data_IF_399098441497
#
_entry.id   IF_399098441497
#
_cell.length_a   1.000
_cell.length_b   1.000
_cell.length_c   1.000
_cell.angle_alpha   90.00
_cell.angle_beta   90.00
_cell.angle_gamma   90.00
#
_symmetry.space_group_name_H-M   'P 1'
#
loop_
_entity.id
_entity.type
_entity.pdbx_description
1 polymer ?
#
# COMPACT_ATOMS: atom_id res chain seq x y z
N UNK A 1 60.02 26.73 80.20
CA UNK A 1 59.68 25.29 79.73
C UNK A 1 58.31 25.94 79.00
N UNK A 2 58.78 25.77 77.45
CA UNK A 2 58.16 26.24 76.42
C UNK A 2 56.86 24.50 76.25
N UNK A 3 56.16 24.64 75.60
CA UNK A 3 55.45 23.43 75.77
C UNK A 3 55.62 23.45 74.66
N UNK A 4 56.11 21.83 73.71
CA UNK A 4 56.50 21.42 72.30
C UNK A 4 55.21 20.65 71.58
N UNK A 5 53.67 20.73 72.24
CA UNK A 5 52.87 20.09 71.65
C UNK A 5 52.15 20.31 70.41
N UNK A 6 52.59 21.64 69.76
CA UNK A 6 51.78 21.98 68.42
C UNK A 6 52.18 21.53 67.27
N UNK A 7 53.41 20.96 66.91
CA UNK A 7 53.82 20.52 65.79
C UNK A 7 53.86 19.03 65.38
N UNK A 8 53.27 18.22 66.29
CA UNK A 8 52.99 16.33 66.50
C UNK A 8 51.18 16.62 65.87
N UNK A 9 50.41 17.97 66.43
CA UNK A 9 49.55 17.64 66.18
C UNK A 9 49.03 18.07 64.49
N UNK A 10 49.70 19.10 63.64
CA UNK A 10 49.60 19.50 62.82
C UNK A 10 50.28 18.85 61.64
N UNK A 11 51.20 18.06 62.23
CA UNK A 11 51.62 16.75 61.24
C UNK A 11 50.24 15.80 60.78
N UNK A 12 49.49 15.36 62.02
CA UNK A 12 48.64 14.44 61.97
C UNK A 12 48.21 14.79 61.15
N UNK A 13 47.65 16.21 61.18
CA UNK A 13 46.10 16.72 60.32
C UNK A 13 46.97 16.91 59.29
N UNK A 14 47.79 16.77 58.58
CA UNK A 14 48.33 16.91 57.05
C UNK A 14 48.30 15.69 56.73
N UNK A 15 48.52 14.47 57.78
CA UNK A 15 48.75 13.42 57.05
C UNK A 15 47.05 12.52 56.93
N UNK A 16 46.46 13.10 57.66
CA UNK A 16 44.84 12.99 56.94
C UNK A 16 44.29 13.02 55.89
N UNK A 17 44.87 14.99 55.84
CA UNK A 17 44.46 15.47 54.69
C UNK A 17 44.90 14.90 53.36
N UNK A 18 46.21 14.93 53.29
CA UNK A 18 46.81 13.95 52.17
C UNK A 18 46.22 12.69 52.09
N UNK A 19 45.47 11.45 52.47
CA UNK A 19 45.00 10.36 52.68
C UNK A 19 43.87 10.75 51.73
N UNK A 20 43.01 11.91 52.76
CA UNK A 20 41.66 12.12 52.13
C UNK A 20 42.04 12.61 50.46
N UNK A 21 42.98 13.25 50.48
CA UNK A 21 43.24 13.92 48.88
C UNK A 21 43.23 12.49 48.05
N UNK A 22 44.13 11.72 48.17
CA UNK A 22 44.36 10.38 47.71
C UNK A 22 43.17 9.67 47.49
N UNK A 23 42.31 9.45 48.33
CA UNK A 23 40.95 8.78 48.36
C UNK A 23 40.14 9.23 46.91
N UNK A 24 40.57 10.49 47.87
CA UNK A 24 39.26 11.21 46.56
C UNK A 24 39.66 11.37 44.98
N UNK A 25 41.22 11.22 44.77
CA UNK A 25 41.43 11.51 43.29
C UNK A 25 41.59 9.73 42.78
N UNK A 26 41.53 8.78 43.78
CA UNK A 26 41.07 7.75 42.96
C UNK A 26 39.68 7.09 42.60
N UNK A 27 38.57 8.44 43.54
CA UNK A 27 37.67 7.99 43.07
C UNK A 27 37.03 8.67 41.49
N UNK A 28 37.89 9.75 41.50
CA UNK A 28 37.43 10.51 40.69
C UNK A 28 37.88 9.95 39.37
N UNK A 29 39.25 9.02 39.29
CA UNK A 29 39.69 8.49 38.19
C UNK A 29 38.53 7.64 37.74
N UNK A 30 38.21 6.61 38.91
CA UNK A 30 37.36 5.68 38.72
C UNK A 30 36.07 6.00 37.78
N UNK A 31 35.56 6.84 38.25
CA UNK A 31 34.74 7.64 38.04
C UNK A 31 34.54 8.37 36.66
N UNK A 32 35.51 8.61 35.78
CA UNK A 32 36.11 8.94 34.92
C UNK A 32 36.26 7.66 33.90
N UNK A 33 37.00 6.37 34.19
CA UNK A 33 36.98 5.21 33.48
C UNK A 33 35.42 4.48 33.18
N UNK A 34 34.74 4.34 34.28
CA UNK A 34 33.02 4.02 33.97
C UNK A 34 32.94 4.46 33.31
N UNK A 35 33.14 6.04 33.01
CA UNK A 35 31.87 6.65 32.15
C UNK A 35 32.50 6.73 30.79
N UNK A 36 34.04 6.44 30.38
CA UNK A 36 34.20 5.91 29.34
C UNK A 36 33.79 4.53 28.64
N UNK A 37 33.78 3.61 29.71
CA UNK A 37 33.69 2.13 29.41
C UNK A 37 31.95 2.30 29.38
N UNK A 38 30.85 3.26 30.10
CA UNK A 38 29.74 2.94 29.60
C UNK A 38 29.26 3.57 28.17
N UNK A 39 30.14 4.75 27.72
CA UNK A 39 29.80 5.12 26.35
C UNK A 39 30.51 4.51 25.32
N UNK A 40 31.28 3.16 25.26
CA UNK A 40 32.01 2.40 24.71
C UNK A 40 31.02 1.15 24.43
N UNK A 41 30.39 0.74 25.47
CA UNK A 41 29.11 -0.20 25.61
C UNK A 41 28.08 0.68 24.93
N UNK A 42 27.14 1.69 25.48
CA UNK A 42 26.43 2.20 24.60
C UNK A 42 26.52 2.25 23.28
N UNK A 43 28.10 2.45 22.85
CA UNK A 43 28.25 2.55 21.00
C UNK A 43 28.09 1.17 20.48
N UNK A 44 28.88 0.26 21.41
CA UNK A 44 28.67 -1.29 20.74
C UNK A 44 27.75 -1.68 21.21
N UNK A 45 26.52 -1.45 21.72
CA UNK A 45 25.21 -1.97 21.61
C UNK A 45 25.00 -1.51 20.58
N UNK A 46 24.76 -0.09 20.42
CA UNK A 46 24.40 0.77 18.93
C UNK A 46 24.29 -0.03 17.57
N UNK A 47 25.84 -0.60 17.46
CA UNK A 47 26.44 -1.10 16.46
C UNK A 47 25.80 -2.28 16.35
N UNK A 48 25.97 -3.12 17.25
CA UNK A 48 25.60 -4.49 16.92
C UNK A 48 23.49 -4.52 16.99
N UNK A 49 23.24 -3.82 17.87
CA UNK A 49 21.82 -3.79 17.06
C UNK A 49 21.41 -3.64 15.80
N UNK A 50 22.23 -2.13 15.47
CA UNK A 50 22.24 -1.76 14.18
C UNK A 50 22.82 -3.34 13.20
N UNK A 51 23.63 -3.66 13.32
CA UNK A 51 24.23 -5.03 12.73
C UNK A 51 23.19 -5.80 12.68
N UNK A 52 22.51 -6.37 13.75
CA UNK A 52 21.58 -7.06 14.00
C UNK A 52 19.85 -6.77 12.77
N UNK A 53 20.15 -5.40 12.81
CA UNK A 53 18.74 -4.99 12.37
C UNK A 53 19.54 -5.24 10.88
N UNK A 54 20.15 -4.49 10.14
CA UNK A 54 20.68 -4.35 8.64
C UNK A 54 20.90 -6.24 8.40
N UNK A 55 21.47 -7.38 9.33
CA UNK A 55 21.53 -8.74 8.90
C UNK A 55 19.74 -9.02 8.70
N UNK A 56 18.72 -8.46 9.95
CA UNK A 56 17.21 -8.85 9.34
C UNK A 56 17.00 -8.00 8.42
N UNK A 57 17.63 -7.67 7.24
CA UNK A 57 16.79 -6.90 6.17
C UNK A 57 16.21 -8.73 5.66
N UNK A 58 14.62 -8.83 6.27
CA UNK A 58 13.69 -10.32 6.16
C UNK A 58 14.07 -10.20 4.81
N UNK A 59 14.59 -10.60 3.80
CA UNK A 59 14.64 -10.99 2.59
C UNK A 59 13.05 -11.07 2.00
N UNK A 60 12.75 -10.60 2.03
CA UNK A 60 11.20 -10.48 1.22
C UNK A 60 10.76 -11.69 0.86
N UNK A 61 12.01 -12.70 -0.10
CA UNK A 61 12.11 -13.46 -0.77
C UNK A 61 11.54 -14.68 0.37
N UNK A 62 9.67 -15.00 0.26
CA UNK A 62 9.84 -16.29 0.85
C UNK A 62 9.88 -17.37 -0.24
N UNK A 63 10.05 -18.56 0.37
CA UNK A 63 10.40 -19.89 -0.25
C UNK A 63 9.92 -20.14 -0.79
N UNK A 64 8.61 -20.48 -1.87
CA UNK A 64 7.84 -20.81 -1.77
C UNK A 64 7.96 -22.52 -2.16
N UNK A 65 9.01 -23.53 -1.99
CA UNK A 65 9.38 -24.97 -1.69
C UNK A 65 9.34 -24.99 -0.11
N UNK A 66 9.03 -23.99 0.94
CA UNK A 66 9.17 -24.18 2.12
C UNK A 66 7.90 -23.68 3.08
N UNK A 67 7.63 -22.19 2.57
CA UNK A 67 6.48 -21.68 3.41
C UNK A 67 5.23 -21.40 2.61
N UNK A 68 4.15 -21.16 2.98
CA UNK A 68 2.76 -20.93 2.52
C UNK A 68 2.79 -19.09 2.57
N UNK A 69 3.24 -18.50 1.33
CA UNK A 69 3.92 -16.92 1.55
C UNK A 69 2.41 -16.66 1.54
N UNK A 70 1.92 -15.29 1.68
CA UNK A 70 1.07 -14.63 2.06
C UNK A 70 1.39 -13.73 0.49
N UNK A 71 -0.05 -13.74 -0.19
CA UNK A 71 -0.06 -13.06 -1.50
C UNK A 71 0.65 -12.07 -1.60
N UNK A 72 0.13 -11.41 -1.01
CA UNK A 72 0.54 -9.57 -0.60
C UNK A 72 1.25 -9.11 0.55
N UNK A 73 2.01 -8.33 1.23
CA UNK A 73 2.86 -7.69 2.06
C UNK A 73 2.42 -6.32 1.50
N UNK A 74 2.33 -5.80 2.78
CA UNK A 74 2.86 -4.01 2.99
C UNK A 74 4.04 -3.70 2.43
N UNK A 75 3.35 -2.64 1.21
CA UNK A 75 5.07 -1.95 1.31
C UNK A 75 5.80 -0.96 2.32
N UNK A 76 6.85 -1.60 1.94
CA UNK A 76 7.96 -0.61 3.01
C UNK A 76 8.15 0.70 2.90
N UNK A 77 7.97 1.12 1.50
CA UNK A 77 8.16 2.24 0.83
C UNK A 77 6.85 2.60 -0.07
N UNK A 78 6.74 4.39 -0.12
CA UNK A 78 5.63 4.73 -1.13
C UNK A 78 6.27 5.50 -2.03
N UNK A 79 5.86 4.71 -3.36
CA UNK A 79 5.91 5.47 -4.57
C UNK A 79 5.27 7.05 -4.52
N UNK A 80 5.99 7.65 -4.89
CA UNK A 80 6.27 9.41 -5.00
C UNK A 80 6.44 10.12 -6.56
N UNK A 81 5.57 11.26 -6.65
CA UNK A 81 6.35 11.89 -7.69
C UNK A 81 6.23 13.45 -7.00
N UNK A 82 8.07 13.87 -6.78
CA UNK A 82 7.67 15.14 -6.30
C UNK A 82 7.19 15.09 -4.76
N UNK A 83 6.37 15.87 -4.35
CA UNK A 83 5.51 16.13 -2.88
C UNK A 83 4.63 15.24 -3.23
N UNK A 84 4.02 14.51 -3.93
CA UNK A 84 3.32 13.64 -4.07
C UNK A 84 3.23 12.17 -3.33
N UNK A 85 2.69 11.64 -2.36
CA UNK A 85 2.90 10.48 -1.96
C UNK A 85 1.08 9.62 -2.86
N UNK A 86 1.39 8.75 -3.19
CA UNK A 86 0.31 7.77 -3.87
C UNK A 86 -0.87 7.45 -2.85
N UNK A 87 -0.32 7.00 -1.74
CA UNK A 87 -0.89 5.69 -0.72
C UNK A 87 0.02 6.08 0.36
N UNK A 88 -0.40 5.19 1.87
CA UNK A 88 0.48 5.14 2.71
C UNK A 88 0.66 3.68 3.07
N UNK A 89 1.43 3.31 4.15
CA UNK A 89 2.24 2.03 4.53
C UNK A 89 0.89 1.36 5.41
N UNK A 90 -0.13 1.78 6.10
CA UNK A 90 -1.41 1.49 6.13
C UNK A 90 -0.53 1.04 8.06
N UNK A 91 -1.27 0.69 8.68
CA UNK A 91 -1.06 0.05 10.07
C UNK A 91 -1.45 -1.22 10.25
N UNK A 92 -0.39 -2.21 11.34
CA UNK A 92 -0.60 -3.63 11.47
C UNK A 92 -1.82 -4.22 11.15
N UNK A 93 -2.43 -5.16 11.01
CA UNK A 93 -3.79 -5.45 11.30
C UNK A 93 -4.69 -4.53 11.15
N UNK A 94 -5.01 -3.75 10.29
CA UNK A 94 -5.83 -2.56 9.98
C UNK A 94 -5.93 -2.17 8.74
N UNK A 95 -7.04 -2.59 7.68
CA UNK A 95 -6.83 -1.82 5.94
C UNK A 95 -7.52 -0.81 6.21
N UNK A 96 -6.58 -0.01 5.59
CA UNK A 96 -7.32 1.49 5.49
C UNK A 96 -7.17 1.88 3.85
N UNK A 97 -7.99 2.67 3.25
CA UNK A 97 -8.42 3.47 1.78
C UNK A 97 -6.48 3.77 1.45
N UNK A 98 -6.24 3.06 0.31
CA UNK A 98 -4.95 3.49 -0.35
C UNK A 98 -3.80 3.04 0.55
N UNK A 99 -3.81 1.96 1.70
CA UNK A 99 -2.56 0.82 1.82
C UNK A 99 -2.44 0.54 0.78
N UNK A 100 -0.72 0.60 0.78
CA UNK A 100 -0.16 0.03 -0.75
C UNK A 100 0.41 -0.92 0.01
N UNK A 101 0.52 -1.88 -0.98
CA UNK A 101 1.15 -3.29 -0.99
C UNK A 101 2.05 -4.01 -2.48
N UNK A 102 2.51 -4.64 -2.11
CA UNK A 102 3.75 -5.55 -2.76
C UNK A 102 3.16 -7.30 -3.12
N UNK A 103 2.54 -7.41 -4.21
CA UNK A 103 2.05 -8.76 -4.25
C UNK A 103 2.76 -9.86 -4.98
N UNK A 104 2.52 -10.48 -5.10
CA UNK A 104 3.23 -11.58 -5.92
C UNK A 104 2.51 -12.21 -6.92
N UNK A 105 2.07 -11.26 -7.31
CA UNK A 105 0.95 -11.82 -8.95
C UNK A 105 1.57 -13.16 -10.10
N UNK A 106 3.06 -12.56 -10.54
CA UNK A 106 4.00 -13.57 -11.19
C UNK A 106 4.40 -15.01 -10.55
N UNK A 107 4.20 -15.34 -9.23
CA UNK A 107 4.26 -16.27 -8.73
C UNK A 107 6.13 -16.98 -8.73
N UNK A 108 7.11 -15.92 -8.63
CA UNK A 108 8.27 -15.75 -8.10
C UNK A 108 8.95 -15.77 -6.56
N UNK A 109 8.02 -15.66 -5.80
CA UNK A 109 8.43 -15.61 -4.65
C UNK A 109 9.22 -13.85 -4.21
N UNK A 110 9.40 -12.85 -5.29
CA UNK A 110 9.63 -11.75 -4.68
C UNK A 110 8.41 -10.71 -4.65
N UNK A 111 8.79 -9.65 -3.73
CA UNK A 111 7.76 -8.90 -3.93
C UNK A 111 8.43 -7.61 -4.48
N UNK A 112 7.80 -6.92 -5.22
CA UNK A 112 8.44 -5.88 -6.22
C UNK A 112 7.89 -4.86 -6.52
N UNK A 113 8.38 -3.59 -5.85
CA UNK A 113 7.42 -2.45 -5.53
C UNK A 113 7.39 -1.74 -7.30
N UNK A 114 7.94 -1.95 -7.97
CA UNK A 114 8.01 -1.70 -9.30
C UNK A 114 6.88 -2.05 -10.68
N UNK A 115 6.90 -3.23 -9.93
CA UNK A 115 5.46 -3.94 -10.90
C UNK A 115 4.74 -4.77 -10.53
N UNK A 116 4.56 -4.64 -9.36
CA UNK A 116 3.58 -5.43 -8.13
C UNK A 116 3.08 -4.62 -7.16
N UNK A 117 3.31 -3.36 -7.56
CA UNK A 117 2.47 -2.47 -6.26
C UNK A 117 1.05 -2.34 -6.75
N UNK A 118 0.47 -2.58 -5.47
CA UNK A 118 -1.36 -2.19 -5.54
C UNK A 118 -1.79 -1.39 -4.54
N UNK A 119 -2.42 -1.01 -4.31
CA UNK A 119 -3.46 -0.18 -3.36
C UNK A 119 -4.97 -0.79 -2.99
N UNK A 120 -5.08 -0.64 -1.30
CA UNK A 120 -6.25 -1.02 -0.82
C UNK A 120 -7.47 -0.05 -1.50
N UNK A 121 -8.65 -0.51 -1.93
CA UNK A 121 -9.89 0.09 -2.49
C UNK A 121 -10.38 -0.01 -1.25
N UNK A 122 -11.44 -1.63 -0.90
CA UNK A 122 -12.27 -1.97 -0.08
C UNK A 122 -12.46 -2.67 -0.07
N UNK A 123 -13.09 -3.91 0.81
CA UNK A 123 -13.86 -4.93 0.67
C UNK A 123 -14.16 -5.40 -0.79
N UNK A 124 -14.50 -6.40 -1.02
CA UNK A 124 -15.11 -6.50 -2.76
C UNK A 124 -16.70 -6.31 -2.33
N UNK A 125 -17.33 -5.17 -3.34
CA UNK A 125 -18.28 -4.90 -3.27
C UNK A 125 -19.36 -6.20 -4.48
N UNK A 126 -20.97 -5.96 -4.01
CA UNK A 126 -21.90 -6.85 -4.88
C UNK A 126 -22.82 -5.83 -4.34
N UNK A 127 -23.93 -6.27 -5.09
CA UNK A 127 -25.08 -5.83 -4.69
C UNK A 127 -26.10 -7.45 -4.16
N UNK A 128 -26.72 -7.05 -3.03
CA UNK A 128 -27.41 -8.04 -2.40
C UNK A 128 -28.60 -8.11 -2.63
N UNK A 129 -29.47 -8.10 -1.43
CA UNK A 129 -31.19 -8.42 -1.85
C UNK A 129 -31.82 -6.94 -2.13
N UNK A 130 -33.04 -6.30 -2.50
CA UNK A 130 -33.22 -5.32 -2.63
C UNK A 130 -32.00 -4.02 -2.78
N UNK A 131 -30.92 -4.52 -3.66
CA UNK A 131 -30.18 -3.24 -4.36
C UNK A 131 -29.44 -3.02 -2.61
N UNK A 132 -29.42 -3.28 -1.93
CA UNK A 132 -28.65 -3.36 -0.68
C UNK A 132 -27.29 -3.24 -1.48
N UNK A 133 -26.33 -2.45 -1.09
CA UNK A 133 -24.51 -2.09 -0.99
C UNK A 133 -23.88 -3.43 0.11
N UNK A 134 -22.75 -4.23 -0.26
CA UNK A 134 -22.62 -5.09 0.29
C UNK A 134 -21.09 -4.69 0.04
N UNK A 135 -20.23 -4.86 1.31
CA UNK A 135 -18.86 -5.39 1.18
C UNK A 135 -18.36 -6.62 2.08
N UNK A 136 -17.68 -7.25 0.78
CA UNK A 136 -17.15 -8.56 1.76
C UNK A 136 -15.76 -8.06 2.09
N UNK A 137 -15.80 -8.10 3.58
CA UNK A 137 -14.56 -8.00 4.72
C UNK A 137 -13.37 -9.12 4.50
N UNK A 138 -14.06 -10.07 4.09
CA UNK A 138 -12.88 -11.53 3.85
C UNK A 138 -11.55 -11.23 2.75
N UNK A 139 -12.32 -10.18 1.96
CA UNK A 139 -11.64 -10.43 0.83
C UNK A 139 -11.04 -8.51 0.53
N UNK A 140 -9.84 -8.24 0.00
CA UNK A 140 -9.52 -6.83 -0.01
C UNK A 140 -9.30 -6.68 -1.87
N UNK A 141 -10.12 -5.38 -2.27
CA UNK A 141 -10.11 -5.31 -4.03
C UNK A 141 -8.72 -4.41 -3.38
N UNK A 142 -7.72 -5.05 -4.07
CA UNK A 142 -6.54 -4.37 -4.39
C UNK A 142 -6.32 -3.57 -5.84
N UNK A 143 -6.20 -2.53 -6.03
CA UNK A 143 -5.83 -1.82 -7.53
C UNK A 143 -4.77 -1.84 -7.85
N UNK A 144 -4.25 -2.08 -9.21
CA UNK A 144 -2.80 -1.94 -9.57
C UNK A 144 -2.16 -0.55 -9.45
N UNK A 145 -1.08 0.20 -9.35
CA UNK A 145 -0.38 1.22 -9.36
C UNK A 145 -0.45 1.69 -10.60
N UNK A 146 -0.78 1.03 -12.28
CA UNK A 146 -0.31 1.62 -13.66
C UNK A 146 -1.55 1.09 -14.04
N UNK A 147 -1.42 1.15 -15.32
CA UNK A 147 -2.46 1.08 -16.63
C UNK A 147 -1.97 0.24 -17.77
N UNK A 148 -2.57 -0.96 -18.11
CA UNK A 148 -2.18 -1.76 -19.41
C UNK A 148 -2.95 -0.72 -20.15
N UNK A 149 -2.19 -1.15 -21.79
CA UNK A 149 -2.90 -0.95 -23.19
C UNK A 149 -4.16 -0.10 -23.48
N UNK A 150 -4.73 -0.24 -24.29
CA UNK A 150 -5.44 0.52 -25.53
C UNK A 150 -6.47 -0.84 -26.15
N UNK A 151 -7.50 -0.92 -26.06
CA UNK A 151 -8.44 -2.43 -26.25
C UNK A 151 -8.24 -2.38 -27.69
N UNK A 152 -7.25 -1.50 -28.97
CA UNK A 152 -6.91 -1.43 -30.06
C UNK A 152 -8.00 -1.18 -30.54
N UNK A 153 -7.95 -1.61 -32.30
CA UNK A 153 -8.72 -1.20 -33.08
C UNK A 153 -10.15 -1.24 -33.06
N UNK A 154 -10.47 -2.42 -32.13
CA UNK A 154 -12.20 -2.47 -31.79
C UNK A 154 -12.90 -1.23 -32.16
N UNK A 155 -13.75 -1.06 -32.92
CA UNK A 155 -15.17 0.34 -32.20
C UNK A 155 -15.81 0.28 -30.99
N UNK A 156 -15.65 -1.42 -30.18
CA UNK A 156 -16.29 -1.18 -28.95
C UNK A 156 -15.26 -1.60 -27.95
N UNK A 157 -15.54 -0.75 -26.73
CA UNK A 157 -14.40 -1.39 -25.41
C UNK A 157 -16.02 -2.56 -24.93
N UNK A 158 -17.06 -1.73 -24.57
CA UNK A 158 -18.31 -2.23 -24.03
C UNK A 158 -19.56 -2.54 -25.41
N UNK A 159 -19.46 -3.36 -25.46
CA UNK A 159 -20.74 -3.78 -26.19
C UNK A 159 -21.83 -3.22 -25.07
N UNK A 160 -22.67 -2.73 -25.51
CA UNK A 160 -23.96 -2.62 -25.39
C UNK A 160 -24.96 -3.38 -24.86
N UNK A 161 -25.01 -3.30 -23.50
CA UNK A 161 -25.82 -4.55 -22.22
C UNK A 161 -24.89 -6.09 -22.33
N UNK A 162 -23.63 -5.95 -22.91
CA UNK A 162 -23.22 -7.51 -22.82
C UNK A 162 -21.87 -7.02 -21.59
N UNK A 163 -21.35 -5.69 -21.80
CA UNK A 163 -20.19 -5.62 -20.18
C UNK A 163 -18.72 -5.65 -21.53
N UNK A 164 -17.91 -5.43 -20.50
CA UNK A 164 -16.35 -4.89 -20.74
C UNK A 164 -15.66 -5.92 -21.68
N UNK A 165 -16.60 -6.72 -22.59
CA UNK A 165 -16.11 -7.79 -23.23
C UNK A 165 -14.70 -7.94 -23.76
N UNK A 166 -14.44 -6.91 -25.10
CA UNK A 166 -13.70 -6.71 -25.66
C UNK A 166 -12.49 -6.09 -24.27
N UNK A 167 -12.55 -4.85 -23.93
CA UNK A 167 -11.46 -4.14 -22.63
C UNK A 167 -10.51 -5.29 -21.99
N UNK A 168 -11.64 -6.42 -21.25
CA UNK A 168 -10.93 -7.09 -20.12
C UNK A 168 -9.75 -8.24 -20.78
N UNK A 169 -9.75 -8.18 -22.35
CA UNK A 169 -8.81 -8.52 -22.74
C UNK A 169 -7.40 -8.03 -22.75
N UNK A 170 -7.67 -6.98 -22.19
CA UNK A 170 -6.46 -5.99 -22.05
C UNK A 170 -5.44 -5.92 -20.72
N UNK A 171 -6.43 -7.01 -19.63
CA UNK A 171 -5.75 -6.95 -18.11
C UNK A 171 -4.40 -8.02 -18.34
N UNK A 172 -3.69 -7.92 -18.00
CA UNK A 172 -2.55 -8.57 -17.45
C UNK A 172 -2.99 -10.00 -17.12
N UNK A 173 -2.50 -10.91 -17.78
CA UNK A 173 -2.23 -12.55 -17.40
C UNK A 173 -1.15 -12.97 -16.13
N UNK A 174 -1.62 -12.60 -14.98
CA UNK A 174 -0.76 -13.03 -14.03
C UNK A 174 -0.50 -14.89 -13.64
N UNK A 175 0.19 -14.97 -12.59
CA UNK A 175 0.08 -16.36 -12.53
C UNK A 175 -0.87 -16.84 -11.41
N UNK A 176 -0.91 -15.62 -10.36
CA UNK A 176 -1.36 -16.06 -8.93
C UNK A 176 -2.67 -15.15 -8.39
N UNK A 177 -3.08 -14.15 -8.75
CA UNK A 177 -4.66 -13.67 -8.55
C UNK A 177 -5.08 -13.93 -9.10
N UNK A 178 -6.68 -14.94 -7.98
CA UNK A 178 -7.67 -15.22 -8.49
C UNK A 178 -8.70 -14.27 -8.21
N UNK A 179 -9.61 -14.14 -9.33
CA UNK A 179 -10.86 -13.50 -8.56
C UNK A 179 -11.75 -14.42 -7.80
N UNK A 180 -12.43 -13.43 -6.58
CA UNK A 180 -13.46 -14.38 -5.81
C UNK A 180 -13.85 -15.02 -6.13
N UNK A 181 -14.76 -14.60 -7.40
CA UNK A 181 -16.04 -15.44 -7.96
C UNK A 181 -15.01 -14.88 -9.89
N UNK A 182 -15.43 -15.56 -11.00
CA UNK A 182 -15.23 -15.66 -12.13
C UNK A 182 -16.45 -14.80 -13.00
N UNK A 183 -17.13 -14.79 -11.73
CA UNK A 183 -18.51 -14.21 -12.83
C UNK A 183 -18.76 -13.34 -11.71
N UNK A 184 -19.55 -12.00 -13.06
CA UNK A 184 -19.97 -10.83 -12.17
C UNK A 184 -21.07 -10.42 -12.58
N UNK A 185 -21.93 -9.65 -11.96
CA UNK A 185 -22.76 -8.63 -12.40
C UNK A 185 -22.55 -7.27 -12.80
N UNK A 186 -22.83 -6.70 -13.81
CA UNK A 186 -22.14 -5.86 -13.93
C UNK A 186 -23.68 -4.88 -13.68
N UNK A 187 -23.84 -3.75 -13.76
CA UNK A 187 -24.31 -2.55 -13.32
C UNK A 187 -24.11 -1.45 -13.47
N UNK A 188 -25.03 -0.30 -13.39
CA UNK A 188 -25.68 1.08 -13.71
C UNK A 188 -24.88 1.66 -12.08
N UNK A 189 -24.33 3.12 -12.09
CA UNK A 189 -24.15 3.89 -10.73
C UNK A 189 -25.09 3.54 -9.91
N UNK A 190 -26.47 3.28 -10.34
CA UNK A 190 -27.23 3.62 -9.41
C UNK A 190 -27.88 1.69 -8.53
N UNK A 191 -27.26 1.27 -9.60
CA UNK A 191 -27.61 -0.51 -8.92
C UNK A 191 -28.65 -0.86 -10.19
N UNK A 192 -28.89 -0.56 -11.09
CA UNK A 192 -29.86 -0.98 -12.03
C UNK A 192 -28.41 -2.34 -12.53
N UNK A 193 -29.08 -3.56 -12.86
CA UNK A 193 -28.54 -4.78 -13.65
C UNK A 193 -28.29 -4.63 -15.04
N UNK A 194 -27.58 -4.43 -15.79
CA UNK A 194 -27.25 -4.16 -17.00
C UNK A 194 -26.87 -5.95 -17.57
N UNK A 195 -25.83 -6.36 -17.16
CA UNK A 195 -25.48 -7.46 -17.38
C UNK A 195 -25.34 -8.30 -16.25
N UNK A 196 -26.17 -9.49 -16.16
CA UNK A 196 -25.76 -10.75 -15.35
C UNK A 196 -24.51 -11.86 -15.55
N UNK A 197 -23.95 -12.23 -14.94
CA UNK A 197 -23.02 -13.31 -14.96
C UNK A 197 -22.06 -13.03 -16.38
N UNK A 198 -21.82 -11.88 -16.21
CA UNK A 198 -20.80 -11.27 -16.85
C UNK A 198 -19.39 -12.24 -16.81
N UNK A 199 -18.47 -12.70 -17.57
CA UNK A 199 -17.60 -13.53 -17.27
C UNK A 199 -15.94 -13.38 -17.09
N UNK A 200 -15.64 -12.72 -16.18
CA UNK A 200 -14.23 -13.08 -16.34
C UNK A 200 -13.19 -14.14 -16.55
N UNK A 201 -14.01 -15.23 -16.51
CA UNK A 201 -13.29 -16.40 -16.81
C UNK A 201 -11.98 -16.36 -17.24
N UNK A 202 -10.84 -17.38 -16.70
CA UNK A 202 -9.54 -17.08 -17.21
C UNK A 202 -8.66 -14.93 -16.43
N UNK A 203 -9.49 -14.67 -16.42
CA UNK A 203 -9.20 -13.27 -16.20
C UNK A 203 -8.76 -13.18 -14.56
N UNK A 204 -7.40 -12.66 -13.92
CA UNK A 204 -6.98 -12.84 -13.06
C UNK A 204 -6.86 -11.51 -11.91
N UNK A 205 -7.63 -10.59 -12.57
CA UNK A 205 -8.27 -9.31 -12.54
C UNK A 205 -9.37 -9.11 -13.07
N UNK A 206 -9.90 -7.84 -12.43
CA UNK A 206 -10.90 -7.48 -13.33
C UNK A 206 -10.90 -5.45 -13.20
N UNK A 207 -12.21 -4.88 -13.88
CA UNK A 207 -11.79 -3.22 -14.15
C UNK A 207 -12.49 -3.30 -12.40
N UNK A 208 -11.84 -2.05 -11.70
CA UNK A 208 -13.02 -1.37 -10.99
C UNK A 208 -14.32 -0.85 -11.00
N UNK A 209 -15.10 -1.40 -9.92
CA UNK A 209 -16.05 -0.88 -10.08
C UNK A 209 -16.85 0.59 -8.99
N UNK A 210 -17.53 1.04 -9.41
CA UNK A 210 -18.05 2.39 -9.81
C UNK A 210 -18.50 2.95 -8.13
N UNK A 211 -18.82 1.82 -7.61
CA UNK A 211 -19.09 1.43 -5.60
C UNK A 211 -17.43 1.58 -5.11
N UNK A 212 -16.89 0.78 -5.15
CA UNK A 212 -15.69 0.36 -4.77
C UNK A 212 -14.92 2.19 -4.77
N UNK A 213 -15.24 2.66 -6.54
CA UNK A 213 -14.24 3.92 -5.76
C UNK A 213 -15.26 4.90 -5.51
N UNK A 214 -16.00 5.02 -5.11
CA UNK A 214 -17.24 6.31 -4.53
C UNK A 214 -17.15 5.38 -2.56
N UNK A 215 -16.65 4.03 -2.41
CA UNK A 215 -17.06 3.91 -1.34
C UNK A 215 -15.12 4.45 -0.39
N UNK A 216 -14.28 4.14 -1.48
CA UNK A 216 -12.83 4.85 -1.29
C UNK A 216 -12.40 6.08 -1.27
N UNK A 217 -13.19 6.52 -2.16
CA UNK A 217 -12.79 8.49 -2.79
C UNK A 217 -14.08 9.63 -2.12
N UNK A 218 -14.78 8.76 -1.59
CA UNK A 218 -15.97 9.83 -1.25
C UNK A 218 -17.07 10.35 -2.33
N UNK A 219 -18.56 11.12 -2.27
CA UNK A 219 -19.22 11.00 -3.35
C UNK A 219 -18.51 11.81 -4.35
N UNK A 220 -18.76 11.30 -5.77
CA UNK A 220 -17.80 11.18 -6.73
C UNK A 220 -19.01 12.56 -7.36
N UNK A 221 -19.38 13.17 -7.45
CA UNK A 221 -20.09 14.49 -7.95
C UNK A 221 -19.77 15.86 -8.12
N UNK A 222 -18.31 15.68 -7.84
CA UNK A 222 -17.24 16.87 -7.59
C UNK A 222 -16.20 16.85 -8.74
N UNK A 223 -15.41 18.08 -9.56
CA UNK A 223 -14.73 18.06 -9.70
C UNK A 223 -13.19 17.59 -8.88
N UNK A 224 -12.41 17.29 -9.41
CA UNK A 224 -10.90 16.89 -8.92
C UNK A 224 -11.35 15.82 -7.89
N UNK A 225 -12.50 15.54 -7.21
CA UNK A 225 -12.75 14.24 -6.26
C UNK A 225 -11.88 13.08 -5.82
N UNK A 226 -11.28 12.32 -7.03
CA UNK A 226 -10.92 11.33 -6.85
C UNK A 226 -9.39 11.53 -6.91
N UNK A 227 -9.05 12.51 -7.43
CA UNK A 227 -7.11 13.21 -7.67
C UNK A 227 -7.13 13.36 -6.56
N UNK A 228 -7.90 13.95 -5.40
CA UNK A 228 -7.71 14.64 -4.24
C UNK A 228 -7.90 13.25 -2.89
N UNK A 229 -8.59 12.71 -2.68
CA UNK A 229 -9.06 11.69 -1.71
C UNK A 229 -8.28 10.59 -2.24
N UNK A 230 -8.08 10.14 -3.12
CA UNK A 230 -7.60 8.92 -3.85
C UNK A 230 -6.29 9.13 -5.11
N UNK A 231 -4.97 9.51 -4.45
CA UNK A 231 -4.20 10.24 -5.24
C UNK A 231 -3.57 8.62 -6.25
N UNK A 232 -3.47 7.47 -5.45
CA UNK A 232 -3.18 6.12 -6.02
C UNK A 232 -4.09 6.28 -7.44
N UNK A 233 -4.86 6.82 -7.64
CA UNK A 233 -5.87 6.26 -8.51
C UNK A 233 -5.52 6.77 -9.77
N UNK A 234 -4.64 8.36 -9.87
CA UNK A 234 -3.84 8.80 -10.61
C UNK A 234 -2.09 8.38 -10.80
N UNK A 235 -1.84 7.86 -10.09
CA UNK A 235 -0.15 7.29 -10.52
C UNK A 235 -0.31 5.98 -11.51
N UNK A 236 0.98 7.17 -12.08
CA UNK A 236 1.16 6.28 -13.37
C UNK A 236 0.18 7.18 -14.79
N UNK A 237 -0.41 8.10 -14.77
CA UNK A 237 -1.16 7.86 -15.71
C UNK A 237 -0.03 9.33 -16.04
N UNK A 238 -0.08 9.06 -17.94
CA UNK A 238 1.60 9.58 -18.20
C UNK A 238 0.82 10.80 -18.69
N UNK A 239 -0.23 10.76 -18.85
CA UNK A 239 -0.67 12.91 -18.84
C UNK A 239 -1.80 12.49 -18.36
N UNK A 240 -2.46 14.36 -18.16
CA UNK A 240 -3.31 14.50 -17.46
C UNK A 240 -4.70 14.79 -18.38
N UNK A 241 -4.68 13.83 -19.77
CA UNK A 241 -5.22 13.10 -20.48
C UNK A 241 -5.82 11.89 -20.48
N UNK A 242 -4.74 11.07 -19.63
CA UNK A 242 -4.72 9.43 -19.91
C UNK A 242 -6.14 8.86 -18.26
N UNK A 243 -6.80 8.37 -19.30
CA UNK A 243 -8.39 7.63 -18.85
C UNK A 243 -8.62 5.97 -18.57
N UNK A 244 -9.09 5.84 -17.73
CA UNK A 244 -9.25 4.17 -17.62
C UNK A 244 -10.87 4.12 -17.28
N UNK A 245 -11.04 2.81 -17.81
CA UNK A 245 -12.56 2.19 -17.86
C UNK A 245 -12.83 1.72 -16.56
N UNK A 246 -14.08 1.97 -15.94
CA UNK A 246 -14.64 1.10 -14.85
C UNK A 246 -15.48 0.32 -15.41
N UNK A 247 -16.05 -0.59 -14.50
CA UNK A 247 -17.13 -1.71 -14.82
C UNK A 247 -18.58 -1.85 -15.49
N UNK A 248 -18.61 -0.41 -14.69
CA UNK A 248 -20.54 0.37 -14.49
C UNK A 248 -20.79 0.76 -16.17
N UNK A 249 -21.72 0.48 -15.93
CA UNK A 249 -22.60 1.60 -17.28
C UNK A 249 -22.56 3.04 -16.17
N UNK A 250 -22.97 4.20 -16.99
CA UNK A 250 -23.29 5.17 -16.70
C UNK A 250 -24.88 4.89 -16.07
N UNK A 251 -25.66 4.54 -17.17
CA UNK A 251 -26.86 4.58 -16.70
C UNK A 251 -27.52 3.52 -17.72
N UNK A 252 -28.95 3.03 -17.80
CA UNK A 252 -29.75 1.95 -18.24
C UNK A 252 -29.77 2.20 -20.25
N UNK A 253 -29.57 3.19 -20.64
CA UNK A 253 -29.26 2.96 -21.86
C UNK A 253 -28.23 2.13 -22.50
N UNK A 254 -27.51 1.99 -21.72
CA UNK A 254 -25.92 1.07 -22.02
C UNK A 254 -24.63 1.97 -23.24
N UNK A 255 -25.20 3.07 -23.79
CA UNK A 255 -24.71 3.69 -24.47
C UNK A 255 -23.56 4.27 -24.05
N UNK A 256 -23.24 4.75 -22.39
CA UNK A 256 -22.49 5.33 -22.08
C UNK A 256 -21.53 4.73 -20.65
N UNK A 257 -20.45 4.40 -20.60
CA UNK A 257 -19.45 3.45 -19.58
C UNK A 257 -19.13 4.89 -18.49
N UNK A 258 -19.02 4.73 -17.67
CA UNK A 258 -18.14 5.28 -16.54
C UNK A 258 -16.31 5.43 -16.80
N UNK A 259 -15.50 6.06 -16.40
CA UNK A 259 -14.10 5.90 -16.37
C UNK A 259 -13.68 6.80 -15.81
N UNK A 260 -12.41 6.60 -14.81
CA UNK A 260 -11.68 7.42 -14.45
C UNK A 260 -10.89 8.66 -15.10
N UNK A 261 -11.26 9.69 -14.56
CA UNK A 261 -10.80 10.66 -16.00
C UNK A 261 -9.41 11.61 -15.12
N UNK A 262 -7.93 11.63 -16.09
CA UNK A 262 -7.33 12.24 -15.89
C UNK A 262 -7.62 13.51 -16.43
N UNK A 263 -8.32 14.10 -16.86
CA UNK A 263 -8.53 15.57 -17.47
C UNK A 263 -9.16 16.62 -16.21
N UNK A 264 -10.10 15.78 -15.64
CA UNK A 264 -10.37 16.13 -14.24
C UNK A 264 -10.70 15.77 -12.95
N UNK A 265 -9.71 14.88 -12.95
CA UNK A 265 -9.64 14.87 -11.50
C UNK A 265 -10.34 13.85 -11.07
N UNK A 266 -11.59 13.58 -11.71
CA UNK A 266 -12.98 12.51 -11.13
C UNK A 266 -13.54 11.73 -11.98
N UNK A 267 -14.53 10.92 -11.95
CA UNK A 267 -15.11 9.82 -12.75
C UNK A 267 -15.96 10.94 -13.91
N UNK A 268 -15.85 10.42 -15.13
CA UNK A 268 -16.59 11.00 -16.38
C UNK A 268 -17.24 9.58 -17.14
N UNK A 269 -17.98 9.88 -17.64
CA UNK A 269 -18.65 8.94 -19.15
C UNK A 269 -18.63 9.40 -20.18
N UNK A 270 -18.46 8.16 -20.98
CA UNK A 270 -17.76 8.01 -22.33
C UNK A 270 -18.84 7.08 -23.34
N UNK A 271 -18.86 7.18 -24.30
CA UNK A 271 -19.81 6.73 -25.23
C UNK A 271 -19.20 5.16 -25.38
N UNK A 272 -19.62 3.97 -25.10
CA UNK A 272 -19.25 2.33 -25.13
C UNK A 272 -18.91 2.10 -26.77
N UNK A 273 -18.79 2.87 -27.64
CA UNK A 273 -19.01 2.42 -28.77
C UNK A 273 -18.35 3.11 -29.77
N UNK A 274 -17.92 4.49 -29.17
CA UNK A 274 -16.88 5.64 -29.79
C UNK A 274 -15.21 5.53 -29.34
N UNK A 275 -14.85 5.28 -28.02
CA UNK A 275 -13.90 6.27 -27.43
C UNK A 275 -12.97 4.62 -27.08
N UNK A 276 -13.58 3.27 -27.58
CA UNK A 276 -13.09 2.38 -27.26
C UNK A 276 -11.39 2.41 -27.66
N UNK A 277 -10.67 2.57 -28.30
CA UNK A 277 -9.51 2.97 -28.59
C UNK A 277 -8.44 3.70 -27.83
N UNK A 278 -9.08 4.41 -27.00
CA UNK A 278 -8.75 5.92 -26.84
C UNK A 278 -8.18 5.67 -24.76
N UNK A 279 -9.26 4.43 -24.21
CA UNK A 279 -8.68 4.89 -22.72
C UNK A 279 -8.33 3.28 -22.50
N UNK A 280 -7.26 3.44 -21.08
CA UNK A 280 -6.53 1.82 -20.90
C UNK A 280 -7.55 1.08 -20.05
N UNK A 281 -6.74 0.03 -19.30
CA UNK A 281 -7.10 -0.63 -18.00
C UNK A 281 -6.44 -0.37 -16.83
N UNK A 282 -7.35 -0.62 -15.67
CA UNK A 282 -6.31 -0.56 -14.23
C UNK A 282 -6.95 -1.73 -13.72
N UNK A 283 -6.15 -2.84 -13.00
CA UNK A 283 -6.54 -4.30 -12.99
C UNK A 283 -6.97 -3.77 -11.27
N UNK A 284 -8.22 -4.84 -10.93
CA UNK A 284 -8.01 -4.55 -9.33
C UNK A 284 -8.20 -6.59 -9.44
N UNK A 285 -7.22 -6.87 -8.33
CA UNK A 285 -7.39 -8.04 -7.55
C UNK A 285 -8.14 -8.00 -6.53
N UNK A 286 -8.45 -9.02 -6.03
CA UNK A 286 -9.29 -9.91 -5.02
C UNK A 286 -8.61 -10.60 -4.14
N UNK A 287 -7.91 -10.47 -2.57
CA UNK A 287 -7.04 -11.09 -2.10
C UNK A 287 -7.94 -11.68 -0.67
N UNK A 288 -7.91 -13.13 -0.46
CA UNK A 288 -8.55 -12.84 1.17
C UNK A 288 -7.50 -12.16 2.18
N UNK A 289 -8.22 -11.64 3.27
CA UNK A 289 -7.77 -10.99 4.10
C UNK A 289 -6.56 -11.86 4.75
N UNK A 290 -6.72 -13.32 4.81
CA UNK A 290 -5.63 -14.14 5.34
C UNK A 290 -4.49 -14.15 4.25
N UNK A 291 -4.05 -14.25 3.46
CA UNK A 291 -3.72 -14.05 2.56
C UNK A 291 -2.99 -13.22 2.32
N UNK A 292 -3.08 -11.69 2.86
CA UNK A 292 -2.22 -10.67 3.07
C UNK A 292 -1.70 -10.29 4.24
N UNK A 293 0.06 -10.40 4.19
CA UNK A 293 1.02 -10.16 5.86
C UNK A 293 0.00 -8.17 5.76
N UNK A 294 -1.13 -8.28 6.73
CA UNK A 294 -1.54 -7.01 7.35
C UNK A 294 -1.44 -6.64 8.29
#
# INVERSE_FOLDING_TARGET
MKKKNGFLAVSIIFSFFIVFLMILTINMASYAQNRILLNQIKKDIKSETNLKIDKIEISNNCDPSTEECPRCIRAKTLHASGATKYGQLGTRGILTVGDAFDCDVNDDGEYNSDNERFYYLSGVFSYGSYNSEIYDENYASLIYYTNYGYPGTSLYSYYPGDGPAEIIEKLPNWTKPSLKSDYRNIYTETGTLVKSNFEYSHKNSRLPNYKEIEHACGPLGGYAVVALNCPFMYENLSSESESYWIEDYYNENQNNVWAVSGSYGSLSYYRSDYMGSQLKVRPVIEVAINDIEV
#
